data_IF_867984963066
#
_entry.id   IF_867984963066
#
_cell.length_a   1.000
_cell.length_b   1.000
_cell.length_c   1.000
_cell.angle_alpha   90.00
_cell.angle_beta   90.00
_cell.angle_gamma   90.00
#
_symmetry.space_group_name_H-M   'P 1'
#
loop_
_entity.id
_entity.type
_entity.pdbx_description
1 polymer ?
#
# COMPACT_ATOMS: atom_id res chain seq x y z
N UNK A 1 0.40 -36.22 6.22
CA UNK A 1 0.00 -35.59 7.04
C UNK A 1 -1.39 -34.77 6.65
N UNK A 2 -2.76 -34.76 6.62
CA UNK A 2 -3.55 -34.43 6.31
C UNK A 2 -4.47 -33.93 6.50
N UNK A 3 -4.20 -32.17 7.09
CA UNK A 3 -5.67 -31.71 8.07
C UNK A 3 -5.40 -29.93 7.42
N UNK A 4 -6.02 -29.46 6.36
CA UNK A 4 -6.17 -28.47 5.90
C UNK A 4 -7.49 -28.60 4.94
N UNK A 5 -8.66 -28.27 5.91
CA UNK A 5 -10.03 -28.66 5.14
C UNK A 5 -10.17 -27.12 5.43
N UNK A 6 -10.40 -26.49 4.69
CA UNK A 6 -11.21 -25.30 4.17
C UNK A 6 -11.31 -23.88 4.90
N UNK A 7 -10.84 -23.93 6.26
CA UNK A 7 -11.11 -22.69 7.60
C UNK A 7 -9.55 -22.16 7.30
N UNK A 8 -8.48 -22.92 7.23
CA UNK A 8 -7.04 -22.83 7.47
C UNK A 8 -6.64 -21.39 6.73
N UNK A 9 -7.40 -21.67 5.28
CA UNK A 9 -6.48 -20.00 4.55
C UNK A 9 -6.97 -18.94 4.73
N UNK A 10 -8.17 -18.38 6.12
CA UNK A 10 -8.71 -17.25 6.61
C UNK A 10 -7.26 -16.89 7.13
N UNK A 11 -6.88 -18.32 8.28
CA UNK A 11 -6.10 -17.77 9.07
C UNK A 11 -4.42 -17.38 8.75
N UNK A 12 -4.23 -17.78 7.43
CA UNK A 12 -3.01 -17.54 6.82
C UNK A 12 -2.98 -16.14 6.14
N UNK A 13 -4.26 -15.83 5.93
CA UNK A 13 -3.81 -14.15 5.07
C UNK A 13 -3.42 -13.73 6.44
N UNK A 14 -3.67 -13.38 7.25
CA UNK A 14 -3.13 -12.68 8.66
C UNK A 14 -1.45 -12.71 8.49
N UNK A 15 -0.98 -13.85 8.04
CA UNK A 15 0.43 -14.30 8.61
C UNK A 15 1.13 -13.87 7.81
N UNK A 16 1.20 -13.20 6.04
CA UNK A 16 1.78 -12.60 5.38
C UNK A 16 1.75 -11.30 5.05
N UNK A 17 3.42 -10.95 4.69
CA UNK A 17 2.96 -9.46 4.23
C UNK A 17 2.41 -9.01 3.36
N UNK A 18 2.70 -10.20 2.10
CA UNK A 18 2.12 -9.54 0.85
C UNK A 18 0.36 -9.92 0.82
N UNK A 19 -0.02 -10.50 2.01
CA UNK A 19 -1.59 -10.39 1.64
C UNK A 19 -2.00 -8.88 3.20
N UNK A 20 -1.56 -8.65 3.84
CA UNK A 20 -0.98 -7.16 4.64
C UNK A 20 -1.48 -6.11 3.33
N UNK A 21 -0.56 -6.35 2.40
CA UNK A 21 0.13 -5.46 1.35
C UNK A 21 -0.96 -5.57 0.51
N UNK A 22 -1.68 -6.48 0.37
CA UNK A 22 -2.74 -6.44 -0.54
C UNK A 22 -3.97 -5.68 -0.10
N UNK A 23 -4.59 -5.81 1.04
CA UNK A 23 -5.09 -5.67 2.00
C UNK A 23 -4.97 -4.09 2.18
N UNK A 24 -3.65 -3.35 2.39
CA UNK A 24 -3.80 -2.10 2.28
C UNK A 24 -3.64 -1.51 0.98
N UNK A 25 -3.12 -2.19 -0.19
CA UNK A 25 -3.54 -1.92 -1.95
C UNK A 25 -5.29 -1.34 -1.61
N UNK A 26 -6.21 -2.27 -1.48
CA UNK A 26 -7.39 -2.41 -1.45
C UNK A 26 -7.85 -1.41 -1.00
N UNK A 27 -7.71 -0.86 0.46
CA UNK A 27 -8.18 0.39 1.20
C UNK A 27 -7.10 1.65 0.45
N UNK A 28 -6.23 1.96 0.29
CA UNK A 28 -5.94 2.93 -0.97
C UNK A 28 -6.37 3.02 -2.10
N UNK A 29 -6.77 2.14 -2.51
CA UNK A 29 -7.51 2.21 -3.86
C UNK A 29 -8.70 2.55 -3.95
N UNK A 30 -9.43 1.84 -3.14
CA UNK A 30 -10.95 1.99 -2.60
C UNK A 30 -11.40 3.74 -1.90
N UNK A 31 -10.66 4.20 -1.14
CA UNK A 31 -10.41 5.73 -0.69
C UNK A 31 -10.07 6.25 -2.29
N UNK A 32 -9.30 5.69 -2.87
CA UNK A 32 -9.18 7.02 -3.82
C UNK A 32 -10.11 7.23 -4.99
N UNK A 33 -11.07 6.02 -4.94
CA UNK A 33 -12.06 6.09 -5.94
C UNK A 33 -13.33 7.31 -5.19
N UNK A 34 -13.10 6.47 -4.01
CA UNK A 34 -14.54 7.60 -3.44
C UNK A 34 -13.85 8.85 -3.43
N UNK A 35 -12.87 9.22 -2.95
CA UNK A 35 -12.65 10.53 -2.59
C UNK A 35 -12.54 11.58 -4.49
N UNK A 36 -12.22 10.53 -5.40
CA UNK A 36 -12.40 10.82 -7.10
C UNK A 36 -13.94 11.29 -7.55
N UNK A 37 -14.84 10.25 -7.23
CA UNK A 37 -15.87 10.33 -7.10
C UNK A 37 -16.84 11.20 -6.29
N UNK A 38 -16.28 11.51 -5.16
CA UNK A 38 -16.54 12.97 -4.63
C UNK A 38 -16.60 14.05 -5.07
N UNK A 39 -15.27 14.49 -5.47
CA UNK A 39 -14.55 15.16 -6.55
C UNK A 39 -15.43 15.47 -7.72
N UNK A 40 -15.38 14.43 -8.27
CA UNK A 40 -16.20 14.51 -9.76
C UNK A 40 -17.75 15.12 -9.62
N UNK A 41 -18.74 14.71 -8.56
CA UNK A 41 -19.97 14.72 -8.03
C UNK A 41 -20.12 16.34 -7.69
N UNK A 42 -19.06 16.60 -6.51
CA UNK A 42 -19.34 17.52 -5.96
C UNK A 42 -18.46 18.65 -5.55
N UNK A 43 -17.36 18.52 -6.44
CA UNK A 43 -16.22 19.27 -6.80
C UNK A 43 -14.93 19.56 -6.07
N UNK A 44 -13.97 20.06 -6.12
CA UNK A 44 -12.86 19.70 -4.97
C UNK A 44 -13.16 19.88 -3.60
N UNK A 45 -12.49 19.00 -3.19
CA UNK A 45 -12.65 19.00 -1.52
C UNK A 45 -11.43 20.69 -0.93
N UNK A 46 -12.25 21.09 -0.09
CA UNK A 46 -11.58 22.53 0.35
C UNK A 46 -10.57 21.69 1.34
N UNK A 47 -9.65 22.78 2.01
CA UNK A 47 -8.53 22.80 2.87
C UNK A 47 -8.30 24.00 3.46
N UNK A 48 -9.39 24.97 3.71
CA UNK A 48 -9.03 25.94 3.96
C UNK A 48 -8.92 25.93 5.63
N UNK A 49 -9.90 25.12 5.95
CA UNK A 49 -9.97 24.95 7.83
C UNK A 49 -9.26 23.71 8.29
N UNK A 50 -9.22 22.64 7.54
CA UNK A 50 -8.74 21.41 7.93
C UNK A 50 -8.98 20.65 6.77
N UNK A 51 -8.47 19.27 6.40
CA UNK A 51 -8.91 18.58 5.72
C UNK A 51 -9.48 17.08 6.35
N UNK A 52 -10.34 16.62 5.44
CA UNK A 52 -11.35 15.61 5.89
C UNK A 52 -10.76 14.19 6.82
N UNK A 53 -11.57 13.60 7.16
CA UNK A 53 -10.63 12.79 8.19
C UNK A 53 -10.38 11.45 7.22
N UNK A 54 -11.48 11.16 6.18
CA UNK A 54 -11.25 10.26 5.24
C UNK A 54 -10.42 10.50 4.40
N UNK A 55 -9.99 11.57 3.91
CA UNK A 55 -9.08 12.09 2.77
C UNK A 55 -7.59 12.26 3.50
N UNK A 56 -7.20 12.46 4.69
CA UNK A 56 -5.97 11.98 5.79
C UNK A 56 -5.82 10.56 5.99
N UNK A 57 -6.59 9.70 6.28
CA UNK A 57 -7.04 8.68 6.01
C UNK A 57 -6.21 7.82 4.63
N UNK A 58 -6.80 8.45 3.69
CA UNK A 58 -6.34 7.96 2.10
C UNK A 58 -4.81 8.21 2.26
N UNK A 59 -4.20 9.56 2.71
CA UNK A 59 -2.82 10.11 2.51
C UNK A 59 -1.89 9.05 2.98
N UNK A 60 -2.58 8.54 4.29
CA UNK A 60 -1.62 7.67 4.81
C UNK A 60 -1.33 6.71 4.89
N UNK A 61 -2.57 6.20 4.05
CA UNK A 61 -3.10 4.41 3.30
C UNK A 61 -1.77 4.39 1.94
N UNK A 62 -1.54 5.24 0.96
CA UNK A 62 -1.42 5.74 -0.09
C UNK A 62 0.18 5.85 -0.16
N UNK A 63 0.89 6.91 0.99
CA UNK A 63 2.26 6.50 0.94
C UNK A 63 2.71 5.34 1.92
N UNK A 64 1.78 4.37 2.33
CA UNK A 64 1.92 2.92 2.63
C UNK A 64 2.06 2.33 1.83
N UNK A 65 0.86 2.04 1.14
CA UNK A 65 0.91 1.29 0.32
C UNK A 65 1.66 1.61 -1.10
N UNK A 66 1.96 2.50 -1.58
CA UNK A 66 3.21 2.45 -2.93
C UNK A 66 4.62 1.93 -2.08
N UNK A 67 5.24 2.42 -1.34
CA UNK A 67 6.66 1.59 -1.53
C UNK A 67 6.19 0.17 -0.70
N UNK A 68 5.45 -0.24 0.02
CA UNK A 68 5.05 -1.69 0.87
C UNK A 68 4.83 -2.23 -0.53
N UNK A 69 4.10 -2.16 -1.57
CA UNK A 69 3.64 -2.80 -3.15
C UNK A 69 5.58 -3.37 -3.80
N UNK A 70 6.58 -1.87 -3.93
CA UNK A 70 7.03 -1.99 -4.31
C UNK A 70 8.37 -2.67 -3.70
N UNK A 71 8.34 -3.09 -2.09
CA UNK A 71 8.77 -3.60 -1.38
C UNK A 71 8.79 -5.74 -1.86
N UNK A 72 7.59 -5.61 -1.39
CA UNK A 72 6.78 -6.93 -1.78
C UNK A 72 7.60 -7.21 -3.35
N UNK A 73 7.53 -6.65 -4.20
CA UNK A 73 8.02 -7.03 -5.25
C UNK A 73 9.50 -7.37 -5.39
N UNK A 74 10.45 -6.31 -4.73
CA UNK A 74 11.64 -6.44 -5.09
C UNK A 74 12.22 -7.74 -4.06
N UNK A 75 11.27 -7.83 -2.85
CA UNK A 75 11.95 -9.40 -2.85
C UNK A 75 11.30 -10.44 -2.96
N UNK A 76 10.38 -10.60 -3.41
CA UNK A 76 9.54 -11.93 -4.03
C UNK A 76 10.98 -11.88 -4.98
N UNK A 77 11.02 -11.05 -6.38
CA UNK A 77 11.66 -11.47 -7.20
C UNK A 77 13.22 -11.45 -7.06
N UNK A 78 14.11 -11.05 -6.29
CA UNK A 78 15.27 -11.20 -5.62
C UNK A 78 15.68 -11.95 -4.55
N UNK A 79 14.56 -12.34 -3.76
CA UNK A 79 14.66 -13.39 -2.64
C UNK A 79 13.81 -14.58 -2.49
N UNK A 80 12.68 -14.60 -2.63
CA UNK A 80 11.80 -15.70 -2.30
C UNK A 80 11.88 -16.49 -3.60
N UNK A 81 11.60 -15.61 -5.23
CA UNK A 81 11.52 -16.50 -6.49
C UNK A 81 12.78 -17.63 -6.75
N UNK A 82 13.45 -16.79 -6.48
CA UNK A 82 14.84 -17.93 -6.75
C UNK A 82 15.33 -18.54 -5.79
N UNK A 83 14.61 -18.83 -4.50
CA UNK A 83 14.70 -19.50 -3.13
C UNK A 83 13.47 -21.08 -3.73
N UNK A 84 12.90 -20.76 -4.79
CA UNK A 84 11.65 -21.48 -4.72
C UNK A 84 10.46 -21.51 -3.78
N UNK A 85 10.24 -20.17 -3.05
CA UNK A 85 9.30 -20.31 -1.77
C UNK A 85 7.83 -19.79 -3.02
N UNK A 86 7.09 -20.93 -2.44
CA UNK A 86 6.11 -20.63 -3.06
C UNK A 86 5.14 -20.27 -1.88
N UNK A 87 4.44 -18.93 -1.87
CA UNK A 87 3.37 -18.18 -0.97
C UNK A 87 2.14 -19.08 -0.82
N UNK A 88 1.96 -18.82 -2.08
CA UNK A 88 0.52 -18.84 -2.90
C UNK A 88 -0.09 -20.54 -3.31
N UNK A 89 -1.44 -20.63 -3.90
CA UNK A 89 -1.75 -22.01 -3.94
C UNK A 89 -1.28 -22.31 -5.08
N UNK A 90 -1.33 -21.65 -6.34
CA UNK A 90 -0.23 -21.83 -7.67
C UNK A 90 0.51 -21.25 -8.09
N UNK A 91 1.76 -20.99 -8.43
CA UNK A 91 2.87 -20.41 -8.91
C UNK A 91 2.49 -19.04 -10.02
N UNK A 92 0.99 -19.02 -10.53
CA UNK A 92 0.69 -17.82 -11.23
C UNK A 92 -0.28 -17.36 -10.36
N UNK A 93 -0.45 -17.40 -9.76
CA UNK A 93 -1.32 -16.57 -8.28
C UNK A 93 -0.11 -15.90 -7.35
N UNK A 94 0.99 -16.92 -7.34
CA UNK A 94 2.64 -16.24 -6.40
C UNK A 94 2.86 -15.34 -7.18
N UNK A 95 3.01 -15.46 -8.50
CA UNK A 95 3.46 -14.40 -9.83
C UNK A 95 2.80 -12.89 -9.67
N UNK A 96 1.24 -13.64 -10.08
CA UNK A 96 0.51 -12.28 -9.77
C UNK A 96 0.43 -11.50 -8.55
N UNK A 97 -0.02 -11.95 -7.57
CA UNK A 97 0.27 -11.20 -6.08
C UNK A 97 1.02 -10.44 -6.29
N UNK A 98 2.70 -11.10 -6.20
CA UNK A 98 3.56 -10.36 -5.81
C UNK A 98 3.72 -9.51 -7.07
N UNK A 99 3.43 -9.40 -8.45
CA UNK A 99 3.91 -8.60 -9.10
C UNK A 99 2.69 -7.20 -9.79
N UNK A 100 1.50 -8.06 -9.83
CA UNK A 100 0.14 -6.87 -9.73
C UNK A 100 -0.13 -5.93 -9.20
N UNK A 101 -0.07 -6.10 -7.34
CA UNK A 101 0.45 -4.95 -6.56
C UNK A 101 1.13 -4.01 -6.87
N UNK A 102 2.34 -3.90 -7.46
CA UNK A 102 3.38 -2.80 -7.66
C UNK A 102 2.44 -2.31 -8.48
N UNK A 103 1.95 -3.18 -9.72
CA UNK A 103 1.39 -2.17 -10.97
C UNK A 103 0.25 -1.78 -10.64
N UNK A 104 -0.37 -2.27 -10.22
CA UNK A 104 -1.77 -1.05 -9.36
C UNK A 104 -1.33 0.33 -8.56
N UNK A 105 -0.33 0.07 -7.60
CA UNK A 105 -0.40 1.44 -7.06
C UNK A 105 0.75 2.09 -7.65
N UNK A 106 1.84 1.83 -8.88
CA UNK A 106 2.04 2.19 -9.59
C UNK A 106 1.53 3.36 -10.38
N UNK A 107 0.17 2.40 -11.29
CA UNK A 107 -0.58 2.86 -12.03
C UNK A 107 -1.25 4.22 -10.82
N UNK A 108 -1.77 3.91 -9.55
CA UNK A 108 -2.44 5.01 -9.09
C UNK A 108 -1.56 5.96 -8.57
N UNK A 109 -0.16 6.00 -8.26
CA UNK A 109 0.67 7.09 -8.45
C UNK A 109 1.20 7.53 -9.66
N UNK A 110 1.23 7.00 -10.72
CA UNK A 110 1.48 7.84 -11.82
C UNK A 110 -0.09 8.45 -12.37
N UNK A 111 -1.33 8.24 -12.39
CA UNK A 111 -2.09 8.81 -12.83
C UNK A 111 -3.34 9.52 -11.70
N UNK A 112 -2.94 10.06 -10.17
CA UNK A 112 -3.52 10.48 -9.54
C UNK A 112 -2.55 11.68 -9.29
N UNK A 113 -3.10 12.87 -8.71
CA UNK A 113 -2.90 14.12 -8.16
C UNK A 113 -2.31 14.19 -7.20
N UNK A 114 -2.35 12.97 -6.40
CA UNK A 114 -2.23 12.95 -5.07
C UNK A 114 -0.40 13.56 -4.39
N UNK A 115 -0.53 14.06 -3.62
CA UNK A 115 0.89 15.04 -3.04
C UNK A 115 1.96 13.79 -2.31
N UNK A 116 2.90 13.51 -3.14
CA UNK A 116 4.16 12.91 -2.06
C UNK A 116 5.05 13.79 -1.53
N UNK A 117 5.03 13.19 -0.32
CA UNK A 117 6.42 14.57 0.60
C UNK A 117 7.02 13.18 1.44
N UNK A 118 8.51 14.11 1.66
CA UNK A 118 9.29 13.52 2.01
C UNK A 118 9.33 13.02 3.46
N UNK A 119 8.46 14.34 3.97
CA UNK A 119 8.10 14.36 5.80
C UNK A 119 7.17 12.88 5.81
N UNK A 120 6.39 12.65 5.06
CA UNK A 120 5.85 11.21 4.75
C UNK A 120 6.15 9.68 5.41
N UNK A 121 7.51 9.73 5.10
CA UNK A 121 8.49 8.46 5.13
C UNK A 121 8.36 7.75 6.29
N UNK A 122 7.90 7.96 7.55
CA UNK A 122 7.61 7.01 8.42
C UNK A 122 6.30 6.73 8.68
N UNK A 123 5.69 6.85 7.48
CA UNK A 123 3.85 6.28 7.57
C UNK A 123 4.55 4.28 7.06
N UNK A 124 5.04 4.17 5.14
CA UNK A 124 5.47 2.81 5.55
C UNK A 124 6.35 2.39 6.47
N UNK A 125 7.25 3.10 6.87
CA UNK A 125 7.84 2.79 8.72
C UNK A 125 7.22 1.62 9.67
N UNK A 126 6.05 2.74 10.26
CA UNK A 126 5.08 1.90 10.94
C UNK A 126 4.67 0.86 10.38
N UNK A 127 4.31 0.99 9.50
CA UNK A 127 3.73 -0.22 8.46
C UNK A 127 4.63 -1.64 9.04
N UNK A 128 5.47 -1.38 8.30
CA UNK A 128 6.69 -2.90 8.45
C UNK A 128 6.85 -2.79 9.71
N UNK A 129 7.32 -1.94 10.48
CA UNK A 129 7.35 -2.24 11.66
C UNK A 129 6.09 -2.98 12.68
N UNK A 130 5.24 -2.56 12.11
CA UNK A 130 3.70 -3.24 13.04
C UNK A 130 4.12 -4.89 12.52
N UNK A 131 3.73 -4.83 11.25
CA UNK A 131 4.12 -6.14 10.99
C UNK A 131 5.20 -6.96 11.57
N UNK A 132 6.53 -6.56 11.78
CA UNK A 132 7.76 -7.23 12.43
C UNK A 132 7.98 -7.17 13.73
N UNK A 133 6.91 -6.29 14.27
CA UNK A 133 5.98 -6.91 15.57
C UNK A 133 5.33 -7.72 15.63
N UNK A 134 4.57 -7.80 15.01
CA UNK A 134 3.42 -9.05 14.50
C UNK A 134 4.01 -10.35 14.55
N UNK A 135 4.88 -10.27 13.88
CA UNK A 135 5.64 -11.60 13.46
C UNK A 135 6.57 -11.95 14.23
N UNK A 136 7.37 -11.03 14.90
CA UNK A 136 7.78 -11.85 16.41
C UNK A 136 6.77 -12.16 17.94
N UNK A 137 6.02 -11.88 17.72
CA UNK A 137 4.94 -12.32 18.68
C UNK A 137 4.06 -13.93 18.22
N UNK A 138 4.00 -13.49 16.93
CA UNK A 138 3.30 -14.70 16.08
C UNK A 138 4.28 -15.47 16.30
N UNK A 139 5.55 -15.41 16.16
CA UNK A 139 6.58 -16.65 16.83
C UNK A 139 6.32 -16.89 18.00
N UNK A 140 6.71 -16.37 19.03
CA UNK A 140 6.74 -16.48 20.63
C UNK A 140 5.39 -17.29 20.36
N UNK A 141 4.53 -17.24 20.39
CA UNK A 141 2.73 -17.60 20.56
C UNK A 141 2.75 -19.14 19.51
N UNK A 142 4.41 -19.53 19.17
CA UNK A 142 4.30 -21.23 18.38
C UNK A 142 3.27 -21.19 16.92
N UNK A 143 3.67 -19.88 16.44
CA UNK A 143 2.84 -19.65 15.00
C UNK A 143 3.78 -20.25 13.87
N UNK A 144 2.90 -21.19 12.99
CA UNK A 144 3.53 -21.95 11.99
C UNK A 144 3.08 -21.28 10.56
N UNK A 145 3.81 -21.69 9.58
CA UNK A 145 3.22 -21.35 8.20
C UNK A 145 2.87 -22.74 7.64
N UNK A 146 2.53 -22.31 6.38
CA UNK A 146 1.01 -23.65 6.08
C UNK A 146 2.16 -25.04 5.47
N UNK A 147 3.32 -24.95 6.10
CA UNK A 147 4.27 -26.16 5.95
C UNK A 147 4.51 -26.41 7.17
N UNK A 148 4.42 -25.82 8.37
CA UNK A 148 4.51 -26.24 9.84
C UNK A 148 6.11 -25.43 10.18
N UNK A 149 6.53 -24.89 9.52
CA UNK A 149 7.57 -24.21 9.52
C UNK A 149 7.31 -23.29 10.57
N UNK A 150 8.24 -22.64 11.88
CA UNK A 150 8.26 -21.81 12.71
C UNK A 150 8.43 -20.63 12.37
N UNK A 151 8.80 -20.24 11.25
CA UNK A 151 9.13 -19.05 10.38
C UNK A 151 8.37 -18.81 9.40
N UNK A 152 7.65 -17.11 9.59
CA UNK A 152 6.71 -17.21 7.75
C UNK A 152 7.40 -17.10 6.29
N UNK A 153 8.73 -16.42 6.53
CA UNK A 153 9.53 -16.07 5.95
C UNK A 153 10.91 -16.69 6.03
N UNK A 154 11.69 -17.45 5.33
CA UNK A 154 12.73 -18.01 5.69
C UNK A 154 13.99 -17.11 5.95
N UNK A 155 13.85 -15.80 5.74
CA UNK A 155 14.39 -14.74 5.45
C UNK A 155 14.70 -13.85 6.98
N UNK A 156 13.41 -13.98 7.55
CA UNK A 156 12.91 -13.54 8.88
C UNK A 156 12.32 -14.71 9.58
N UNK A 157 13.68 -15.38 10.28
CA UNK A 157 13.79 -16.48 11.34
C UNK A 157 13.42 -16.43 12.71
N UNK A 158 12.47 -15.70 13.75
CA UNK A 158 13.04 -15.22 14.52
C UNK A 158 13.65 -16.23 16.21
N UNK A 159 13.83 -17.23 15.32
CA UNK A 159 14.84 -18.58 16.06
C UNK A 159 16.27 -18.43 16.06
N UNK A 160 16.49 -17.27 15.10
CA UNK A 160 17.88 -16.33 14.20
C UNK A 160 17.91 -15.27 14.83
N UNK A 161 17.68 -14.44 15.91
CA UNK A 161 17.47 -13.20 15.98
C UNK A 161 18.85 -12.07 15.44
N UNK A 162 19.85 -12.83 15.36
CA UNK A 162 21.09 -12.21 14.92
C UNK A 162 20.69 -11.83 13.09
N UNK A 163 20.74 -12.68 12.37
CA UNK A 163 20.50 -12.71 10.78
C UNK A 163 18.45 -11.85 11.06
N UNK A 164 17.79 -11.68 11.37
CA UNK A 164 16.26 -11.78 11.46
C UNK A 164 16.40 -10.13 11.36
N UNK A 165 17.29 -9.67 12.49
CA UNK A 165 17.85 -8.55 13.10
C UNK A 165 18.36 -7.37 11.53
N UNK A 166 19.31 -7.98 11.50
CA UNK A 166 20.01 -7.72 10.07
C UNK A 166 18.78 -7.46 8.74
N UNK A 167 18.27 -8.30 8.88
CA UNK A 167 17.14 -8.11 7.65
C UNK A 167 15.81 -6.73 7.99
N UNK A 168 15.40 -7.03 9.07
CA UNK A 168 14.58 -5.96 9.30
C UNK A 168 15.39 -5.03 8.90
N UNK A 169 16.52 -4.23 9.34
CA UNK A 169 17.56 -3.03 9.29
C UNK A 169 17.44 -2.59 7.56
N UNK A 170 18.06 -4.15 6.66
CA UNK A 170 18.31 -4.02 5.50
C UNK A 170 16.75 -3.32 4.47
N UNK A 171 15.67 -4.17 5.38
CA UNK A 171 14.46 -3.96 4.87
C UNK A 171 13.82 -2.75 5.40
N UNK A 172 14.20 -1.65 6.28
CA UNK A 172 13.73 -0.24 7.15
C UNK A 172 15.03 0.80 5.93
N UNK A 173 16.11 0.32 5.59
CA UNK A 173 16.68 1.03 4.23
C UNK A 173 16.14 1.03 3.62
N UNK A 174 15.33 -0.09 2.99
CA UNK A 174 15.05 0.05 1.42
C UNK A 174 13.95 0.69 1.39
N UNK A 175 12.69 0.46 2.75
CA UNK A 175 11.30 1.41 2.51
C UNK A 175 12.07 2.79 2.54
N UNK A 176 13.24 3.52 3.53
CA UNK A 176 13.20 4.65 2.77
C UNK A 176 13.23 4.83 2.10
N UNK A 177 14.65 4.40 0.98
CA UNK A 177 14.71 4.45 -1.14
C UNK A 177 13.12 4.30 -1.47
N UNK A 178 12.57 3.66 -1.14
CA UNK A 178 11.27 3.30 -2.05
C UNK A 178 10.48 4.18 -1.83
N UNK A 179 10.98 4.63 -0.75
CA UNK A 179 9.46 6.07 -0.17
C UNK A 179 10.70 7.30 -0.86
N UNK A 180 11.30 7.40 -1.22
CA UNK A 180 12.30 8.71 -1.82
C UNK A 180 11.62 8.12 -3.02
N UNK A 181 11.96 6.86 -3.85
CA UNK A 181 11.91 6.64 -5.40
C UNK A 181 9.98 7.29 -5.51
N UNK A 182 9.60 7.07 -4.88
CA UNK A 182 7.83 7.41 -4.85
C UNK A 182 7.35 8.88 -4.78
N UNK A 183 8.43 9.60 -3.91
CA UNK A 183 8.68 11.02 -3.90
C UNK A 183 9.10 11.39 -5.74
N UNK A 184 10.25 11.01 -6.06
CA UNK A 184 10.42 11.42 -6.88
C UNK A 184 9.73 11.24 -8.35
N UNK A 185 8.93 10.16 -8.38
CA UNK A 185 8.12 9.75 -9.24
C UNK A 185 6.62 10.87 -9.22
N UNK A 186 6.54 10.91 -8.44
CA UNK A 186 5.41 11.65 -7.98
C UNK A 186 5.86 13.49 -8.55
N UNK A 187 7.17 13.60 -8.24
CA UNK A 187 7.90 14.95 -8.81
C UNK A 187 7.54 15.17 -10.36
N UNK A 188 8.46 13.57 -10.79
CA UNK A 188 8.13 13.33 -12.38
C UNK A 188 7.20 13.55 -13.06
N UNK A 189 5.66 12.75 -12.64
CA UNK A 189 4.09 13.00 -12.54
C UNK A 189 3.32 14.43 -12.57
N UNK A 190 3.99 15.25 -11.85
CA UNK A 190 3.49 16.30 -12.01
C UNK A 190 4.19 17.41 -12.38
N UNK A 191 5.57 17.36 -12.96
CA UNK A 191 6.24 17.99 -13.91
C UNK A 191 5.91 17.97 -15.23
N UNK A 192 5.34 16.26 -15.77
CA UNK A 192 4.87 16.25 -17.14
C UNK A 192 3.42 16.84 -17.52
N UNK A 193 2.66 16.52 -15.93
CA UNK A 193 1.12 16.91 -15.84
C UNK A 193 1.64 18.19 -16.25
N UNK A 194 2.72 18.97 -15.47
CA UNK A 194 1.85 20.68 -15.77
C UNK A 194 2.59 21.40 -16.89
N UNK A 195 3.29 20.52 -18.26
CA UNK A 195 3.79 20.64 -19.47
C UNK A 195 2.69 20.13 -20.11
N UNK A 196 1.95 19.14 -20.13
CA UNK A 196 1.16 18.45 -21.15
C UNK A 196 -0.52 18.69 -20.74
N UNK A 197 -0.77 19.03 -19.40
CA UNK A 197 -2.25 19.62 -19.21
C UNK A 197 -2.02 20.79 -18.97
N UNK A 198 -4.27 21.11 -19.45
CA UNK A 198 -4.11 22.77 -18.68
C UNK A 198 -4.85 22.72 -17.50
N UNK A 199 -4.29 23.96 -16.98
CA UNK A 199 -4.96 23.65 -14.79
C UNK A 199 -6.70 23.31 -15.67
N UNK A 200 -7.34 22.94 -14.29
CA UNK A 200 -8.73 22.89 -14.39
C UNK A 200 -9.32 24.11 -13.82
N UNK A 201 -9.90 24.87 -14.93
CA UNK A 201 -10.76 26.05 -14.51
C UNK A 201 -11.33 25.57 -13.01
N UNK A 202 -10.90 26.39 -12.03
CA UNK A 202 -10.92 26.35 -10.82
C UNK A 202 -12.33 27.15 -10.78
N UNK A 203 -13.74 26.62 -10.80
CA UNK A 203 -15.02 27.55 -10.68
C UNK A 203 -15.19 27.34 -9.31
N UNK A 204 -14.94 28.61 -8.60
CA UNK A 204 -15.72 28.84 -7.04
C UNK A 204 -17.31 28.07 -6.89
N UNK A 205 -17.00 26.65 -6.32
CA UNK A 205 -18.23 26.07 -6.36
C UNK A 205 -18.52 25.98 -4.30
N UNK A 206 -19.58 26.17 -4.62
CA UNK A 206 -19.61 25.93 -2.94
C UNK A 206 -19.81 24.68 -2.45
N UNK A 207 -19.11 24.43 -1.81
CA UNK A 207 -18.75 22.87 -0.88
C UNK A 207 -20.16 22.31 -0.56
N UNK A 208 -20.67 21.42 -1.65
CA UNK A 208 -21.90 20.42 -0.91
C UNK A 208 -23.04 20.71 -1.90
N UNK A 209 -23.01 21.70 -2.52
CA UNK A 209 -23.86 21.73 -3.54
C UNK A 209 -22.90 20.90 -4.97
N UNK A 210 -24.40 19.29 -5.31
CA UNK A 210 -23.92 18.69 -6.82
C UNK A 210 -23.86 19.56 -7.87
N UNK A 211 -22.53 19.63 -8.38
CA UNK A 211 -22.34 20.59 -9.77
C UNK A 211 -23.17 20.21 -10.98
N UNK A 212 -24.14 19.55 -10.66
CA UNK A 212 -25.57 19.13 -11.17
C UNK A 212 -26.94 19.42 -11.39
N UNK A 213 -26.88 20.32 -10.01
CA UNK A 213 -27.89 21.00 -9.54
C UNK A 213 -29.02 21.93 -10.78
N UNK A 214 -30.10 21.26 -10.86
CA UNK A 214 -30.71 22.77 -11.32
C UNK A 214 -30.60 23.95 -11.31
N UNK A 215 -29.85 25.16 -11.98
CA UNK A 215 -29.82 26.50 -11.22
C UNK A 215 -31.27 27.00 -10.22
N UNK A 216 -31.07 27.10 -8.98
CA UNK A 216 -31.56 27.36 -8.05
C UNK A 216 -32.09 28.65 -8.64
N UNK A 217 -33.52 29.25 -9.56
CA UNK A 217 -33.69 30.42 -9.87
C UNK A 217 -34.15 30.96 -8.52
N UNK A 218 -33.38 32.11 -7.89
CA UNK A 218 -34.28 32.71 -6.79
C UNK A 218 -34.98 33.65 -7.14
N UNK A 219 -36.26 33.85 -6.84
CA UNK A 219 -37.53 34.18 -6.72
C UNK A 219 -37.09 35.85 -6.12
#
# INVERSE_FOLDING_TARGET
MIMYGRSGMLELWFIYLTHWGITLNTFATGFSVAISARCYFYGPIGADFSLPWYVKTYWVLYNSAVPIAFLITVFYWTILYEAGFEEEMNYGLDVAVHGLNSIVMFLLLAFSSHPSRLLHVYQPFIFGLTYGFFSAIYYLAGGLDKFGNAFIYPVINWGKPGPTLGMVAVTALLLVALHLATVGLAAIRDGIASRCLRPAVITYIEEGLPLRSPAQTIV
#
